data_IF_601826950223
#
_entry.id   IF_601826950223
#
_cell.length_a   1.000
_cell.length_b   1.000
_cell.length_c   1.000
_cell.angle_alpha   90.00
_cell.angle_beta   90.00
_cell.angle_gamma   90.00
#
_symmetry.space_group_name_H-M   'P 1'
#
loop_
_entity.id
_entity.type
_entity.pdbx_description
1 polymer ?
#
# COMPACT_ATOMS: atom_id res chain seq x y z
N UNK A 1 -11.57 -5.34 -12.98
CA UNK A 1 -12.71 -5.25 -12.44
C UNK A 1 -12.32 -4.84 -11.16
N UNK A 2 -12.77 -3.48 -11.19
CA UNK A 2 -11.93 -3.14 -9.41
C UNK A 2 -12.98 -3.60 -8.48
N UNK A 3 -12.93 -4.75 -7.88
CA UNK A 3 -13.93 -5.27 -6.99
C UNK A 3 -13.52 -4.11 -5.92
N UNK A 4 -14.07 -3.38 -5.39
CA UNK A 4 -14.00 -2.86 -3.45
C UNK A 4 -13.98 -3.69 -2.74
N UNK A 5 -13.60 -4.46 -1.99
CA UNK A 5 -13.96 -5.39 -0.97
C UNK A 5 -14.64 -4.50 0.59
N UNK A 6 -15.70 -4.19 0.08
CA UNK A 6 -16.25 -3.27 1.30
C UNK A 6 -17.11 -4.45 2.09
N UNK A 7 -17.07 -4.15 3.16
CA UNK A 7 -18.11 -5.68 4.43
C UNK A 7 -19.97 -4.89 4.27
N UNK A 8 -19.49 -3.78 3.99
CA UNK A 8 -20.94 -2.98 4.45
C UNK A 8 -21.47 -2.31 2.92
N UNK A 9 -22.46 -2.38 2.16
CA UNK A 9 -23.15 -1.81 0.71
C UNK A 9 -22.93 -0.21 1.33
N UNK A 10 -21.87 0.47 1.61
CA UNK A 10 -21.63 2.03 1.61
C UNK A 10 -22.09 2.10 -0.25
N UNK A 11 -23.32 2.83 0.10
CA UNK A 11 -23.47 3.79 -0.97
C UNK A 11 -22.74 4.95 -1.28
N UNK A 12 -21.40 4.19 -1.61
CA UNK A 12 -20.67 5.51 -2.53
C UNK A 12 -20.99 6.01 -4.04
N UNK A 13 -21.90 6.84 -3.33
CA UNK A 13 -22.16 8.42 -4.23
C UNK A 13 -21.15 8.87 -5.36
N UNK A 14 -20.49 8.17 -6.48
CA UNK A 14 -19.92 8.16 -7.29
C UNK A 14 -20.27 9.46 -7.92
N UNK A 15 -21.13 10.41 -8.11
CA UNK A 15 -22.01 11.63 -8.66
C UNK A 15 -20.11 12.26 -8.37
N UNK A 16 -19.93 13.16 -9.31
CA UNK A 16 -18.58 13.69 -10.11
C UNK A 16 -19.79 15.52 -8.78
N UNK A 17 -18.71 15.06 -7.81
CA UNK A 17 -18.85 16.42 -7.04
C UNK A 17 -18.65 17.60 -7.97
N UNK A 18 -19.37 18.70 -8.01
CA UNK A 18 -19.59 19.78 -8.65
C UNK A 18 -18.27 20.58 -8.68
N UNK A 19 -17.99 20.43 -6.89
CA UNK A 19 -16.50 21.35 -6.70
C UNK A 19 -15.26 20.12 -7.47
N UNK A 20 -15.00 19.19 -7.73
CA UNK A 20 -14.29 18.15 -8.17
C UNK A 20 -14.55 18.26 -9.42
N UNK A 21 -15.37 18.43 -10.26
CA UNK A 21 -15.62 18.45 -11.59
C UNK A 21 -14.61 20.39 -12.13
N UNK A 22 -15.16 21.34 -11.29
CA UNK A 22 -14.76 22.64 -11.83
C UNK A 22 -13.17 22.73 -10.78
N UNK A 23 -12.42 22.13 -10.25
CA UNK A 23 -11.10 21.32 -9.71
C UNK A 23 -10.37 20.91 -11.00
N UNK A 24 -11.07 20.03 -11.19
CA UNK A 24 -10.51 19.23 -12.70
C UNK A 24 -9.95 20.20 -13.70
N UNK A 25 -11.16 20.96 -14.13
CA UNK A 25 -11.84 21.85 -15.01
C UNK A 25 -10.70 23.06 -15.13
N UNK A 26 -10.69 23.82 -13.90
CA UNK A 26 -9.57 24.68 -13.74
C UNK A 26 -7.89 24.11 -13.99
N UNK A 27 -7.93 22.99 -13.47
CA UNK A 27 -6.29 22.58 -13.43
C UNK A 27 -6.01 22.04 -15.18
N UNK A 28 -7.12 21.32 -15.46
CA UNK A 28 -7.02 21.51 -17.70
C UNK A 28 -7.07 22.73 -17.92
N UNK A 29 -7.47 23.80 -18.01
CA UNK A 29 -7.11 25.33 -18.42
C UNK A 29 -5.91 25.53 -17.75
N UNK A 30 -5.54 25.57 -16.53
CA UNK A 30 -4.15 26.06 -16.35
C UNK A 30 -3.27 25.46 -16.58
N UNK A 31 -3.09 23.95 -17.16
CA UNK A 31 -2.04 23.08 -17.25
C UNK A 31 -2.05 23.51 -19.15
N UNK A 32 -3.37 23.75 -19.86
CA UNK A 32 -3.00 24.26 -21.19
C UNK A 32 -2.63 25.80 -21.49
N UNK A 33 -3.30 26.76 -20.77
CA UNK A 33 -3.01 28.05 -20.83
C UNK A 33 -1.57 28.10 -20.29
N UNK A 34 -1.44 27.70 -19.38
CA UNK A 34 0.49 28.25 -18.68
C UNK A 34 1.40 27.93 -19.55
N UNK A 35 1.47 26.39 -20.06
CA UNK A 35 2.80 26.38 -21.38
C UNK A 35 2.65 27.36 -22.63
N UNK A 36 1.71 27.73 -22.83
CA UNK A 36 1.62 28.41 -24.47
C UNK A 36 1.32 29.81 -24.30
N UNK A 37 0.82 30.64 -23.34
CA UNK A 37 1.14 31.74 -22.99
C UNK A 37 2.44 32.91 -22.64
N UNK A 38 3.32 31.61 -21.26
CA UNK A 38 4.59 32.58 -21.58
C UNK A 38 4.97 32.73 -23.16
N UNK A 39 5.67 31.68 -23.83
CA UNK A 39 6.27 31.31 -25.12
C UNK A 39 5.37 32.91 -25.54
N UNK A 40 4.46 32.99 -26.00
CA UNK A 40 3.45 33.69 -26.72
C UNK A 40 3.71 34.88 -26.44
N UNK A 41 3.75 35.72 -25.07
CA UNK A 41 4.21 36.43 -24.17
C UNK A 41 5.41 36.96 -24.56
N UNK A 42 6.58 35.91 -24.30
CA UNK A 42 7.88 36.19 -24.42
C UNK A 42 8.30 36.31 -26.17
N UNK A 43 7.88 36.00 -27.25
CA UNK A 43 7.26 36.23 -28.80
C UNK A 43 7.14 37.70 -29.04
N UNK A 44 5.87 37.80 -28.37
CA UNK A 44 5.26 39.26 -28.42
C UNK A 44 6.26 40.50 -27.71
N UNK A 45 7.56 40.11 -26.96
CA UNK A 45 8.18 41.16 -26.26
C UNK A 45 9.77 41.08 -27.19
N UNK A 46 9.42 39.77 -28.20
CA UNK A 46 10.84 39.87 -29.17
C UNK A 46 10.62 41.15 -30.02
N UNK A 47 11.91 42.56 -29.42
CA UNK A 47 12.04 43.58 -30.26
C UNK A 47 12.42 43.32 -31.80
N UNK A 48 11.82 43.27 -32.71
CA UNK A 48 12.02 42.89 -34.30
C UNK A 48 12.95 43.80 -34.55
N UNK A 49 13.53 45.01 -34.73
CA UNK A 49 14.93 45.81 -34.27
C UNK A 49 15.67 45.08 -34.46
N UNK A 50 15.92 44.07 -33.66
CA UNK A 50 16.77 43.38 -33.29
C UNK A 50 17.35 42.08 -34.14
N UNK A 51 15.92 41.86 -34.55
CA UNK A 51 15.92 40.57 -35.70
C UNK A 51 16.50 40.85 -36.81
N UNK A 52 15.83 42.19 -37.39
CA UNK A 52 16.42 42.63 -38.65
C UNK A 52 17.76 43.00 -38.94
N UNK A 53 18.29 43.34 -37.80
CA UNK A 53 19.92 43.74 -37.61
C UNK A 53 20.74 42.96 -37.39
N UNK A 54 20.47 41.37 -36.97
CA UNK A 54 20.78 40.49 -36.97
C UNK A 54 20.95 39.35 -38.20
N UNK A 55 21.18 39.84 -39.65
CA UNK A 55 20.85 38.91 -40.87
C UNK A 55 22.73 38.37 -40.89
N UNK A 56 23.67 39.53 -40.43
CA UNK A 56 24.97 39.31 -40.59
C UNK A 56 25.39 38.49 -39.55
N UNK A 57 26.52 37.16 -39.76
CA UNK A 57 27.08 36.51 -39.10
C UNK A 57 27.46 36.15 -37.55
N UNK A 58 25.96 36.78 -36.67
CA UNK A 58 26.01 35.71 -35.21
C UNK A 58 24.94 35.39 -35.22
N UNK A 59 24.17 34.13 -35.89
CA UNK A 59 23.18 33.69 -35.52
C UNK A 59 23.57 32.31 -33.85
N UNK A 60 23.50 33.03 -33.02
CA UNK A 60 24.12 32.68 -31.99
C UNK A 60 23.08 31.44 -31.25
N UNK A 61 23.72 30.30 -31.46
CA UNK A 61 23.20 28.82 -31.36
C UNK A 61 22.17 29.04 -30.20
N UNK A 62 20.38 29.40 -30.81
CA UNK A 62 19.67 29.16 -29.86
C UNK A 62 19.84 28.93 -28.56
N UNK A 63 20.48 28.96 -27.33
CA UNK A 63 20.11 27.68 -26.31
C UNK A 63 18.53 27.75 -26.01
N UNK A 64 18.36 26.85 -25.31
CA UNK A 64 17.11 25.93 -24.86
C UNK A 64 16.74 27.35 -23.74
N UNK A 65 15.25 27.81 -24.28
CA UNK A 65 15.60 28.40 -23.11
C UNK A 65 15.17 27.93 -21.53
N UNK A 66 15.91 28.80 -20.64
CA UNK A 66 16.33 28.28 -19.25
C UNK A 66 14.83 27.53 -18.84
N UNK A 67 13.33 28.43 -18.92
CA UNK A 67 12.08 27.78 -18.82
C UNK A 67 12.06 26.54 -19.22
N UNK A 68 12.61 25.77 -20.70
CA UNK A 68 12.26 24.95 -20.98
C UNK A 68 13.07 23.96 -20.42
N UNK A 69 14.49 23.98 -20.26
CA UNK A 69 15.01 23.29 -19.24
C UNK A 69 14.70 22.99 -18.18
N UNK A 70 14.43 23.63 -17.59
CA UNK A 70 13.04 23.75 -15.53
C UNK A 70 12.30 23.08 -16.08
N UNK A 71 11.20 22.78 -16.88
CA UNK A 71 10.08 22.35 -17.12
C UNK A 71 10.47 20.69 -17.25
N UNK A 72 11.49 20.35 -18.13
CA UNK A 72 11.91 18.72 -18.27
C UNK A 72 12.62 18.33 -17.41
N UNK A 73 12.88 19.04 -16.82
CA UNK A 73 14.20 18.80 -15.45
C UNK A 73 13.05 19.00 -14.18
N UNK A 74 11.73 19.49 -14.09
CA UNK A 74 10.81 18.84 -12.92
C UNK A 74 9.78 17.76 -13.56
N UNK A 75 9.74 17.55 -14.61
CA UNK A 75 8.68 16.22 -15.17
C UNK A 75 9.87 15.16 -14.94
N UNK A 76 10.95 15.15 -14.97
CA UNK A 76 11.89 14.00 -14.76
C UNK A 76 12.03 13.59 -13.08
N UNK A 77 12.24 14.61 -12.98
CA UNK A 77 12.06 14.88 -11.05
C UNK A 77 10.91 14.05 -10.58
N UNK A 78 9.31 14.56 -11.05
CA UNK A 78 8.44 14.02 -10.86
C UNK A 78 8.36 12.74 -11.31
N UNK A 79 8.53 12.42 -12.25
CA UNK A 79 8.73 10.91 -13.04
C UNK A 79 9.64 10.25 -12.11
N UNK A 80 10.55 10.39 -11.30
CA UNK A 80 11.72 9.48 -10.82
C UNK A 80 11.63 9.72 -9.31
N UNK A 81 10.12 10.30 -8.38
CA UNK A 81 9.75 10.55 -7.37
C UNK A 81 8.58 9.51 -7.69
N UNK A 82 7.74 9.41 -8.14
CA UNK A 82 6.76 8.77 -8.51
C UNK A 82 6.78 7.19 -8.87
N UNK A 83 8.11 6.62 -9.61
CA UNK A 83 8.72 5.91 -9.98
C UNK A 83 9.16 5.33 -8.53
N UNK A 84 10.05 6.06 -7.82
CA UNK A 84 10.35 5.51 -6.85
C UNK A 84 9.43 4.93 -5.60
N UNK A 85 8.91 5.76 -5.65
CA UNK A 85 7.47 5.94 -4.34
C UNK A 85 6.75 4.45 -4.66
N UNK A 86 6.26 4.07 -5.95
CA UNK A 86 5.86 3.07 -6.68
C UNK A 86 7.14 1.92 -6.57
N UNK A 87 7.93 1.78 -6.40
CA UNK A 87 8.76 0.19 -6.30
C UNK A 87 9.05 0.43 -4.90
N UNK A 88 8.98 1.25 -3.84
CA UNK A 88 8.67 1.11 -2.75
C UNK A 88 7.35 0.64 -2.05
N UNK A 89 6.19 1.33 -3.06
CA UNK A 89 5.09 0.56 -2.44
C UNK A 89 4.89 -0.77 -3.19
N UNK A 90 5.38 -1.74 -4.26
CA UNK A 90 5.00 -2.70 -4.70
C UNK A 90 5.96 -3.25 -3.79
N UNK A 91 7.21 -3.01 -3.31
CA UNK A 91 8.23 -3.91 -2.67
C UNK A 91 7.29 -3.67 -0.91
N UNK A 92 6.63 -3.36 -0.58
CA UNK A 92 5.95 -2.98 0.43
C UNK A 92 5.03 -4.06 0.58
N UNK A 93 3.93 -4.19 -0.52
CA UNK A 93 3.26 -5.20 -0.52
C UNK A 93 3.93 -6.15 -0.84
N UNK A 94 4.60 -6.97 -1.47
CA UNK A 94 4.82 -8.45 -1.75
C UNK A 94 6.02 -8.54 -0.40
N UNK A 95 6.80 -7.39 0.41
CA UNK A 95 6.90 -8.29 1.75
C UNK A 95 5.21 -8.50 2.29
N UNK A 96 4.26 -7.57 2.60
CA UNK A 96 3.04 -7.93 2.91
C UNK A 96 2.43 -9.43 2.84
N UNK A 97 2.92 -9.95 1.58
CA UNK A 97 2.19 -11.60 1.05
C UNK A 97 3.04 -12.65 1.36
N UNK A 98 4.21 -12.43 2.20
CA UNK A 98 5.45 -13.18 2.43
C UNK A 98 5.35 -13.18 4.06
N UNK A 99 4.55 -12.15 4.32
CA UNK A 99 4.63 -12.27 6.50
C UNK A 99 4.14 -12.93 6.90
N UNK A 100 4.68 -14.01 7.91
CA UNK A 100 3.95 -14.73 8.98
C UNK A 100 3.43 -13.91 9.72
N UNK A 101 2.10 -14.44 9.62
CA UNK A 101 0.89 -13.18 10.45
C UNK A 101 1.05 -14.55 12.34
N UNK A 102 1.70 -15.35 12.84
CA UNK A 102 1.74 -15.98 13.32
C UNK A 102 0.87 -17.22 13.58
N UNK A 103 -0.46 -17.76 12.43
CA UNK A 103 -1.55 -18.10 12.46
C UNK A 103 -1.31 -18.81 11.00
N UNK A 104 -2.47 -19.64 10.74
CA UNK A 104 -2.63 -20.47 9.56
C UNK A 104 -4.23 -19.73 8.68
N UNK A 105 -3.29 -19.31 7.96
CA UNK A 105 -4.38 -18.26 6.65
C UNK A 105 -4.92 -19.07 5.92
N UNK A 106 -4.27 -20.09 5.21
CA UNK A 106 -4.59 -20.90 3.66
C UNK A 106 -5.73 -21.80 4.20
N UNK A 107 -5.95 -22.42 5.46
CA UNK A 107 -6.89 -23.14 5.71
C UNK A 107 -8.05 -22.72 6.24
N UNK A 108 -8.41 -21.73 6.86
CA UNK A 108 -9.45 -21.34 7.38
C UNK A 108 -10.91 -20.54 7.00
N UNK A 109 -11.70 -21.05 7.40
CA UNK A 109 -12.82 -20.59 6.83
C UNK A 109 -13.50 -19.84 7.90
N UNK A 110 -14.25 -18.44 7.60
CA UNK A 110 -15.03 -17.46 8.79
C UNK A 110 -16.27 -17.28 8.63
N UNK A 111 -17.08 -17.65 9.32
CA UNK A 111 -18.66 -17.12 9.30
C UNK A 111 -19.53 -16.59 10.26
N UNK A 112 -19.68 -15.27 10.31
CA UNK A 112 -20.01 -14.44 11.20
C UNK A 112 -21.50 -14.13 11.29
N UNK A 113 -22.15 -14.33 12.36
CA UNK A 113 -23.53 -14.25 12.40
C UNK A 113 -23.55 -13.18 13.63
N UNK A 114 -25.18 -12.62 13.73
CA UNK A 114 -25.34 -11.72 15.11
C UNK A 114 -26.64 -11.68 15.22
N UNK A 115 -27.27 -12.84 15.84
CA UNK A 115 -28.81 -13.59 15.90
C UNK A 115 -29.20 -12.31 16.88
N UNK A 116 -28.85 -11.12 17.92
CA UNK A 116 -29.10 -10.26 18.69
C UNK A 116 -30.06 -9.38 17.90
N UNK A 117 -29.36 -9.25 16.55
CA UNK A 117 -30.30 -8.47 15.64
C UNK A 117 -31.09 -8.52 15.18
N UNK A 118 -31.80 -9.78 15.10
CA UNK A 118 -32.83 -10.52 14.54
C UNK A 118 -33.84 -10.84 15.74
N UNK A 119 -34.04 -10.56 17.32
CA UNK A 119 -34.77 -10.43 18.15
C UNK A 119 -34.25 -11.31 18.79
N UNK A 120 -33.35 -12.34 19.06
CA UNK A 120 -32.71 -13.73 19.66
C UNK A 120 -32.25 -12.67 21.30
N UNK A 121 -32.18 -13.38 22.07
CA UNK A 121 -31.80 -12.77 23.63
C UNK A 121 -30.49 -13.77 23.72
N UNK A 122 -30.17 -12.99 24.72
CA UNK A 122 -28.65 -13.64 24.89
C UNK A 122 -28.39 -15.25 24.73
N UNK A 123 -29.07 -15.54 25.67
CA UNK A 123 -29.07 -17.53 25.58
C UNK A 123 -29.37 -17.67 24.66
N UNK A 124 -30.47 -17.57 24.18
CA UNK A 124 -30.90 -18.01 22.06
C UNK A 124 -29.77 -17.69 21.47
N UNK A 125 -29.07 -16.70 21.27
CA UNK A 125 -28.22 -16.21 20.71
C UNK A 125 -26.77 -17.31 21.08
N UNK A 126 -26.50 -17.26 22.34
CA UNK A 126 -25.59 -18.60 22.95
C UNK A 126 -26.12 -19.58 22.07
N UNK A 127 -27.10 -20.41 21.94
CA UNK A 127 -27.52 -21.32 22.02
C UNK A 127 -27.47 -21.44 20.01
N UNK A 128 -27.90 -20.83 19.57
CA UNK A 128 -28.04 -20.07 17.98
C UNK A 128 -26.43 -20.67 17.57
N UNK A 129 -25.61 -19.85 18.14
CA UNK A 129 -24.31 -20.06 17.45
C UNK A 129 -23.25 -20.92 18.09
N UNK A 130 -23.86 -22.02 19.04
CA UNK A 130 -23.44 -22.92 19.48
C UNK A 130 -23.31 -24.33 18.61
N UNK A 131 -24.87 -23.85 18.39
CA UNK A 131 -25.73 -25.52 17.42
C UNK A 131 -25.42 -25.26 15.75
N UNK A 132 -24.84 -23.78 15.24
CA UNK A 132 -24.64 -23.68 14.23
C UNK A 132 -22.93 -24.05 14.23
N UNK A 133 -22.31 -23.77 15.54
CA UNK A 133 -20.60 -24.19 15.43
C UNK A 133 -20.61 -26.20 15.59
N UNK A 134 -21.42 -26.17 16.08
CA UNK A 134 -21.44 -28.34 15.97
C UNK A 134 -21.74 -28.37 14.30
N UNK A 135 -23.24 -28.47 14.08
CA UNK A 135 -23.30 -28.43 12.38
C UNK A 135 -22.11 -28.10 11.29
N UNK A 136 -20.97 -27.16 11.32
CA UNK A 136 -20.06 -26.65 11.19
C UNK A 136 -19.21 -27.70 11.23
N UNK A 137 -18.67 -28.02 12.49
CA UNK A 137 -17.72 -29.04 12.79
C UNK A 137 -17.92 -30.73 12.30
N UNK A 138 -19.20 -30.55 12.07
CA UNK A 138 -19.92 -32.19 11.31
C UNK A 138 -19.57 -32.36 9.62
N UNK A 139 -19.10 -30.60 9.65
CA UNK A 139 -19.17 -31.07 7.61
C UNK A 139 -18.13 -31.65 7.01
N UNK A 140 -17.85 -32.32 5.95
CA UNK A 140 -16.63 -33.22 5.63
C UNK A 140 -15.32 -31.80 5.58
N UNK A 141 -13.88 -32.25 5.62
CA UNK A 141 -13.18 -31.67 5.78
C UNK A 141 -13.03 -30.53 6.48
N UNK A 142 -14.01 -30.55 7.70
CA UNK A 142 -13.70 -29.47 8.67
C UNK A 142 -13.03 -30.76 10.06
N UNK A 143 -12.09 -30.02 10.38
CA UNK A 143 -10.94 -30.38 11.22
C UNK A 143 -11.42 -29.78 12.94
N UNK A 144 -11.45 -28.45 12.91
CA UNK A 144 -11.64 -27.95 14.53
C UNK A 144 -12.18 -26.70 13.85
N UNK A 145 -13.61 -26.48 14.86
CA UNK A 145 -14.10 -25.37 15.12
C UNK A 145 -13.86 -24.77 16.36
N UNK A 146 -14.05 -23.15 16.44
CA UNK A 146 -14.04 -22.45 17.69
C UNK A 146 -14.60 -21.13 17.40
N UNK A 147 -14.80 -20.49 18.37
CA UNK A 147 -15.40 -18.98 18.20
C UNK A 147 -15.08 -17.94 18.95
N UNK A 148 -15.15 -17.10 17.96
CA UNK A 148 -14.11 -15.27 18.71
C UNK A 148 -15.19 -14.74 18.33
N UNK A 149 -15.22 -13.42 19.25
CA UNK A 149 -16.45 -12.27 19.18
C UNK A 149 -15.36 -11.39 17.65
N UNK A 150 -14.28 -11.49 17.22
CA UNK A 150 -13.56 -11.43 16.40
C UNK A 150 -12.02 -12.21 16.34
N UNK A 151 -11.90 -12.11 14.71
CA UNK A 151 -11.17 -12.47 14.54
C UNK A 151 -9.38 -11.39 13.75
N UNK A 152 -8.68 -12.03 13.87
CA UNK A 152 -7.18 -11.08 13.32
C UNK A 152 -7.52 -10.45 12.28
N UNK A 153 -7.37 -8.96 11.93
CA UNK A 153 -7.74 -8.44 10.89
C UNK A 153 -8.90 -8.54 10.26
N UNK A 154 -9.75 -8.46 11.61
CA UNK A 154 -10.95 -7.65 11.88
C UNK A 154 -11.09 -6.14 11.19
N UNK A 155 -12.43 -6.30 10.12
CA UNK A 155 -12.37 -4.84 9.30
C UNK A 155 -13.65 -3.70 11.10
N UNK A 156 -13.27 -2.82 11.91
CA UNK A 156 -13.70 -2.16 12.57
C UNK A 156 -12.79 -1.70 13.82
N UNK A 157 -13.38 -1.19 14.86
CA UNK A 157 -12.62 -0.65 15.65
C UNK A 157 -12.42 -2.00 17.08
N UNK A 158 -10.91 -1.74 17.29
CA UNK A 158 -10.81 -2.51 18.98
C UNK A 158 -11.64 -2.13 19.97
N UNK A 159 -12.13 -3.31 20.67
CA UNK A 159 -12.72 -2.94 22.01
C UNK A 159 -11.04 -3.19 22.72
N UNK A 160 -11.05 -1.91 23.28
CA UNK A 160 -9.93 -1.49 24.24
C UNK A 160 -10.09 -1.78 25.44
N UNK A 161 -9.43 -2.52 26.60
CA UNK A 161 -9.57 -2.67 27.73
C UNK A 161 -8.52 -2.19 28.50
N UNK A 162 -8.85 -1.89 29.43
CA UNK A 162 -7.92 -1.30 30.47
C UNK A 162 -7.02 -3.27 30.85
N UNK A 163 -6.20 -3.08 31.08
CA UNK A 163 -5.37 -4.12 31.44
C UNK A 163 -4.16 -3.56 32.29
N UNK A 164 -3.56 -4.07 33.64
CA UNK A 164 -2.62 -3.59 34.24
C UNK A 164 -2.02 -4.59 35.21
N UNK A 165 -0.64 -4.77 35.45
CA UNK A 165 -0.65 -5.75 36.34
C UNK A 165 -0.66 -5.27 38.02
N UNK A 166 -1.17 -6.09 38.57
CA UNK A 166 -1.78 -6.29 39.99
C UNK A 166 -1.35 -5.75 40.73
N UNK A 167 0.44 -5.48 40.77
CA UNK A 167 0.90 -4.40 41.42
C UNK A 167 1.30 -3.03 41.42
N UNK A 168 0.10 -2.72 40.26
CA UNK A 168 -0.22 -1.44 39.87
C UNK A 168 -1.37 -0.83 40.21
N UNK A 169 -1.80 0.03 40.69
CA UNK A 169 -2.98 0.78 40.75
C UNK A 169 -3.07 1.44 39.64
N UNK A 170 -4.69 1.10 38.94
CA UNK A 170 -4.79 2.49 37.85
C UNK A 170 -6.21 2.85 37.75
N UNK A 171 -6.56 3.70 37.65
CA UNK A 171 -8.10 4.26 37.65
C UNK A 171 -8.55 4.87 36.04
N UNK A 172 -10.06 4.72 36.12
CA UNK A 172 -10.64 5.02 34.76
C UNK A 172 -9.55 5.48 33.25
N UNK A 173 -9.14 6.58 32.49
CA UNK A 173 -8.86 6.65 31.18
C UNK A 173 -7.21 6.44 31.51
N UNK A 174 -6.94 6.56 32.37
CA UNK A 174 -5.36 6.57 32.51
C UNK A 174 -4.62 5.20 32.49
N UNK A 175 -5.92 4.21 32.68
CA UNK A 175 -5.16 2.78 32.19
C UNK A 175 -4.87 2.55 31.12
N UNK A 176 -3.70 2.03 30.83
CA UNK A 176 -2.92 0.99 29.58
C UNK A 176 -4.48 0.20 29.25
N UNK A 177 -4.68 0.78 27.85
CA UNK A 177 -5.54 -0.44 26.91
C UNK A 177 -5.49 -1.09 25.75
N UNK A 178 -5.85 -2.16 25.83
CA UNK A 178 -5.04 -3.16 24.74
C UNK A 178 -6.66 -3.94 24.21
N UNK A 179 -5.73 -3.96 23.47
CA UNK A 179 -7.15 -4.94 22.40
C UNK A 179 -7.47 -6.52 22.84
N UNK A 180 -8.56 -6.72 22.88
CA UNK A 180 -9.16 -7.73 24.06
C UNK A 180 -9.88 -8.87 22.67
N UNK A 181 -9.93 -10.30 22.65
CA UNK A 181 -10.06 -11.16 21.70
C UNK A 181 -10.78 -11.95 22.99
N UNK A 182 -12.04 -12.12 23.02
CA UNK A 182 -12.99 -12.84 23.42
C UNK A 182 -13.25 -14.20 22.89
N UNK A 183 -12.47 -15.38 22.82
CA UNK A 183 -12.37 -17.11 22.44
C UNK A 183 -12.80 -17.31 22.99
N UNK A 184 -13.63 -18.86 22.21
CA UNK A 184 -13.87 -20.31 22.99
C UNK A 184 -12.22 -21.03 23.07
N UNK A 185 -12.61 -22.21 23.82
CA UNK A 185 -11.65 -23.30 24.05
C UNK A 185 -11.34 -23.64 22.63
N UNK A 186 -10.20 -24.28 22.41
CA UNK A 186 -9.63 -25.06 20.91
C UNK A 186 -9.64 -23.75 19.71
N UNK A 187 -9.82 -22.24 20.16
CA UNK A 187 -9.54 -21.55 19.53
C UNK A 187 -7.84 -21.44 18.62
N UNK A 188 -6.76 -21.23 19.61
CA UNK A 188 -5.80 -21.45 19.21
C UNK A 188 -5.40 -22.49 18.11
N UNK A 189 -5.53 -23.78 18.48
CA UNK A 189 -5.45 -25.28 17.63
C UNK A 189 -6.40 -24.47 16.36
N UNK A 190 -7.44 -24.14 16.37
CA UNK A 190 -8.41 -23.93 15.21
C UNK A 190 -7.68 -22.83 14.43
N UNK A 191 -6.65 -22.16 14.81
CA UNK A 191 -6.36 -20.78 14.09
C UNK A 191 -4.72 -21.15 13.83
N UNK A 192 -4.61 -22.31 14.51
CA UNK A 192 -2.53 -22.57 14.56
C UNK A 192 -2.21 -21.75 15.37
N UNK A 193 -2.86 -20.84 16.05
CA UNK A 193 -1.20 -19.69 16.90
C UNK A 193 -1.03 -21.06 17.99
N UNK A 194 0.72 -21.27 17.51
CA UNK A 194 1.18 -21.63 18.85
C UNK A 194 1.50 -20.83 19.99
N UNK A 195 1.69 -21.94 21.12
CA UNK A 195 1.73 -21.32 22.34
C UNK A 195 3.32 -21.12 22.68
N UNK A 196 3.58 -20.17 23.32
CA UNK A 196 5.10 -20.65 24.22
C UNK A 196 5.31 -20.89 25.03
N UNK A 197 4.36 -20.78 26.06
CA UNK A 197 4.20 -20.87 27.64
C UNK A 197 2.81 -21.73 27.32
N UNK A 198 2.55 -22.12 28.42
CA UNK A 198 1.37 -22.52 29.11
C UNK A 198 0.34 -23.20 28.79
N UNK A 199 -0.80 -22.99 28.68
CA UNK A 199 -1.41 -23.71 27.95
C UNK A 199 -2.86 -22.62 27.57
N UNK A 200 -3.97 -23.55 26.49
CA UNK A 200 -5.38 -22.81 26.09
C UNK A 200 -6.20 -22.88 27.58
N UNK A 201 -7.55 -22.34 27.14
CA UNK A 201 -8.62 -22.43 27.73
C UNK A 201 -9.18 -23.68 27.44
N UNK A 202 -9.77 -24.13 28.95
CA UNK A 202 -10.55 -25.58 28.81
C UNK A 202 -12.05 -25.19 28.95
N UNK A 203 -12.49 -25.80 28.40
CA UNK A 203 -14.00 -25.72 27.70
C UNK A 203 -14.70 -25.97 29.71
N UNK A 204 -15.50 -24.71 29.84
CA UNK A 204 -15.44 -24.26 31.14
C UNK A 204 -14.83 -23.44 31.89
N UNK A 205 -13.51 -22.87 30.99
CA UNK A 205 -12.86 -22.27 31.73
C UNK A 205 -13.50 -21.01 32.53
N UNK A 206 -13.20 -20.88 33.66
CA UNK A 206 -13.53 -19.86 34.63
C UNK A 206 -12.78 -18.04 34.47
N UNK A 207 -13.95 -17.45 34.22
CA UNK A 207 -14.35 -15.94 34.57
C UNK A 207 -12.60 -15.58 35.34
N UNK A 208 -11.80 -15.69 34.75
CA UNK A 208 -10.14 -15.07 35.91
C UNK A 208 -9.15 -15.75 35.16
N UNK A 209 -9.70 -16.42 33.73
CA UNK A 209 -8.11 -16.60 33.15
C UNK A 209 -7.50 -15.55 31.81
N UNK A 210 -6.53 -15.72 31.50
CA UNK A 210 -6.16 -14.47 30.65
C UNK A 210 -5.03 -15.35 29.61
N UNK A 211 -5.02 -15.32 28.31
CA UNK A 211 -3.76 -15.89 27.57
C UNK A 211 -3.27 -14.48 26.86
N UNK A 212 -2.09 -14.23 26.96
CA UNK A 212 -1.68 -13.00 26.49
C UNK A 212 -0.73 -13.13 25.73
N UNK A 213 -0.41 -12.46 24.14
CA UNK A 213 0.87 -12.43 22.96
C UNK A 213 2.16 -12.35 23.16
N UNK A 214 3.31 -12.65 22.80
CA UNK A 214 4.66 -12.54 22.73
C UNK A 214 4.95 -10.73 23.27
N UNK A 215 4.42 -10.17 22.53
CA UNK A 215 4.54 -8.35 22.68
C UNK A 215 4.05 -7.79 24.24
N UNK A 216 3.03 -8.37 24.36
CA UNK A 216 1.98 -8.03 25.63
C UNK A 216 3.15 -8.48 26.63
N UNK A 217 3.33 -9.68 26.75
CA UNK A 217 4.18 -9.99 27.95
C UNK A 217 5.52 -9.47 28.00
N UNK A 218 6.59 -9.49 26.77
CA UNK A 218 7.67 -8.43 26.97
C UNK A 218 7.58 -7.25 27.31
N UNK A 219 6.36 -6.86 27.28
CA UNK A 219 6.18 -4.96 27.47
C UNK A 219 5.98 -5.00 29.05
N UNK A 220 5.18 -6.16 29.47
CA UNK A 220 4.59 -5.69 31.05
C UNK A 220 5.16 -6.48 31.89
N UNK A 221 5.96 -7.57 31.22
CA UNK A 221 7.01 -8.44 32.48
C UNK A 221 8.56 -8.72 31.07
N UNK A 222 9.69 -7.93 31.20
CA UNK A 222 10.99 -7.61 30.89
C UNK A 222 11.94 -8.52 31.38
N UNK A 223 11.62 -9.47 32.37
CA UNK A 223 11.85 -10.60 32.86
C UNK A 223 11.55 -11.69 32.70
N UNK A 224 10.83 -11.77 31.71
CA UNK A 224 10.46 -13.04 30.72
C UNK A 224 9.48 -14.02 31.71
N UNK A 225 9.16 -13.78 32.22
CA UNK A 225 8.20 -14.76 33.44
C UNK A 225 6.55 -13.88 33.73
N UNK A 226 6.10 -14.22 32.32
CA UNK A 226 4.40 -13.89 32.55
C UNK A 226 3.63 -15.20 32.91
N UNK A 227 3.92 -16.57 32.84
CA UNK A 227 3.08 -17.51 33.58
C UNK A 227 2.78 -17.05 34.84
N UNK A 228 1.41 -17.92 35.35
CA UNK A 228 1.02 -17.38 36.49
C UNK A 228 1.01 -16.03 37.05
N UNK A 229 1.47 -14.82 36.46
CA UNK A 229 1.24 -13.36 36.88
C UNK A 229 -0.04 -12.87 36.90
N UNK A 230 -0.61 -12.02 37.73
CA UNK A 230 -2.22 -11.90 37.49
C UNK A 230 -2.08 -10.20 37.13
N UNK A 231 -2.98 -9.82 36.01
CA UNK A 231 -3.26 -8.97 35.53
C UNK A 231 -4.79 -8.46 36.04
N UNK A 232 -4.94 -6.95 36.24
CA UNK A 232 -6.60 -6.84 36.28
C UNK A 232 -6.80 -5.61 34.89
N UNK A 233 -8.35 -6.35 34.65
CA UNK A 233 -8.53 -6.15 33.14
C UNK A 233 -9.83 -5.50 33.80
N UNK A 234 -10.58 -4.54 32.46
CA UNK A 234 -11.55 -3.90 32.37
C UNK A 234 -11.48 -2.66 33.65
N UNK A 235 -12.99 -2.03 33.87
CA UNK A 235 -12.74 -0.77 34.77
C UNK A 235 -13.25 -1.46 35.92
N UNK A 236 -13.74 -2.47 36.35
CA UNK A 236 -14.08 -2.81 37.45
C UNK A 236 -12.29 -3.55 37.86
N UNK A 237 -11.45 -3.38 37.31
CA UNK A 237 -9.77 -4.52 37.65
C UNK A 237 -9.98 -5.79 38.30
N UNK A 238 -10.81 -6.28 37.68
CA UNK A 238 -11.13 -7.75 37.65
C UNK A 238 -9.45 -8.69 37.59
N UNK A 239 -9.31 -9.57 39.14
CA UNK A 239 -8.01 -9.90 38.76
C UNK A 239 -8.25 -11.34 37.36
N UNK A 240 -7.18 -11.71 36.82
CA UNK A 240 -7.20 -12.79 35.91
C UNK A 240 -5.89 -13.18 35.95
N UNK A 241 -5.58 -14.91 35.83
CA UNK A 241 -4.24 -15.10 35.78
C UNK A 241 -3.88 -15.40 34.33
N UNK A 242 -2.16 -15.19 34.54
CA UNK A 242 -2.20 -15.76 32.94
C UNK A 242 -1.75 -16.85 32.60
N UNK A 243 -2.43 -18.10 31.93
CA UNK A 243 -2.71 -19.13 31.91
C UNK A 243 -2.03 -19.38 30.70
N UNK A 244 -1.33 -18.89 29.30
CA UNK A 244 -0.53 -18.85 28.01
C UNK A 244 -0.25 -17.56 27.82
N UNK A 245 0.48 -17.87 26.88
CA UNK A 245 1.43 -16.72 26.55
C UNK A 245 1.91 -16.80 24.75
N UNK A 246 1.23 -16.72 23.95
CA UNK A 246 1.16 -16.96 22.53
C UNK A 246 2.87 -16.65 21.96
N UNK A 247 3.13 -17.55 20.89
CA UNK A 247 4.52 -17.21 20.10
C UNK A 247 3.95 -15.71 19.73
N UNK A 248 4.78 -15.06 18.71
CA UNK A 248 4.45 -13.92 17.80
C UNK A 248 3.22 -14.12 17.24
N UNK A 249 2.26 -13.41 17.43
CA UNK A 249 0.76 -13.25 16.91
C UNK A 249 0.20 -12.12 16.25
N UNK A 250 0.27 -11.51 14.94
CA UNK A 250 -0.30 -10.24 14.56
C UNK A 250 -1.79 -9.88 14.22
N UNK A 251 -2.28 -9.47 15.50
CA UNK A 251 -3.89 -9.59 15.48
C UNK A 251 -4.49 -8.22 14.53
N UNK A 252 -3.47 -6.90 14.06
CA UNK A 252 -4.16 -6.16 13.40
C UNK A 252 -2.51 -5.50 12.92
N UNK A 253 -2.81 -5.36 11.81
CA UNK A 253 -1.50 -5.10 10.50
C UNK A 253 -0.15 -6.23 10.73
N UNK A 254 0.32 -5.97 9.49
CA UNK A 254 1.31 -6.83 9.34
C UNK A 254 2.95 -6.08 9.53
N UNK A 255 2.70 -5.16 10.20
CA UNK A 255 4.22 -4.50 10.04
C UNK A 255 4.69 -4.68 11.52
N UNK A 256 4.12 -5.17 12.21
CA UNK A 256 4.65 -5.65 13.90
C UNK A 256 4.08 -6.31 14.45
N UNK A 257 4.48 -7.00 15.22
CA UNK A 257 3.18 -7.91 16.44
C UNK A 257 2.40 -6.56 17.96
N UNK A 258 1.63 -6.95 17.59
CA UNK A 258 1.02 -5.32 18.99
C UNK A 258 0.79 -6.21 20.10
N UNK A 259 0.80 -5.52 20.89
CA UNK A 259 0.49 -6.21 22.21
C UNK A 259 -1.46 -6.31 22.48
N UNK A 260 -1.80 -7.56 22.93
CA UNK A 260 -2.90 -8.12 22.55
C UNK A 260 -3.30 -9.24 23.63
N UNK A 261 -4.84 -9.72 24.17
CA UNK A 261 -4.67 -10.61 24.83
C UNK A 261 -6.14 -10.76 24.40
N UNK A 262 -6.05 -12.06 24.74
CA UNK A 262 -7.23 -13.32 24.93
C UNK A 262 -7.73 -13.46 25.98
N UNK A 263 -9.36 -14.16 25.86
CA UNK A 263 -10.11 -14.08 26.97
C UNK A 263 -11.11 -14.73 27.10
N UNK A 264 -12.05 -15.64 27.94
CA UNK A 264 -12.42 -16.62 27.72
C UNK A 264 -14.24 -16.08 27.14
N UNK A 265 -14.42 -16.15 25.95
CA UNK A 265 -15.60 -16.31 25.37
C UNK A 265 -16.89 -16.41 26.42
N UNK A 266 -17.10 -15.71 26.85
CA UNK A 266 -18.67 -15.50 28.15
C UNK A 266 -19.93 -14.90 27.53
N UNK A 267 -20.39 -15.28 28.27
CA UNK A 267 -22.67 -15.01 28.02
C UNK A 267 -22.87 -13.80 27.54
N UNK A 268 -21.93 -12.32 27.99
CA UNK A 268 -22.03 -11.35 27.29
C UNK A 268 -21.59 -11.00 26.02
N UNK A 269 -20.34 -11.49 25.65
CA UNK A 269 -20.03 -11.80 24.03
C UNK A 269 -20.99 -11.83 22.95
N UNK A 270 -22.55 -13.06 23.78
CA UNK A 270 -23.40 -13.20 21.93
C UNK A 270 -24.36 -12.38 21.81
N UNK A 271 -24.17 -10.94 22.90
CA UNK A 271 -24.84 -9.67 22.62
C UNK A 271 -24.74 -8.78 20.77
N UNK A 272 -23.83 -9.52 20.48
CA UNK A 272 -22.98 -9.05 18.96
C UNK A 272 -22.67 -9.70 18.14
N UNK A 273 -22.02 -9.40 17.11
CA UNK A 273 -21.51 -10.61 16.22
C UNK A 273 -20.46 -11.44 17.20
N UNK A 274 -20.43 -12.80 16.55
CA UNK A 274 -20.03 -13.61 17.02
C UNK A 274 -19.48 -14.85 15.72
N UNK A 275 -18.08 -14.92 15.41
CA UNK A 275 -17.63 -15.41 14.22
C UNK A 275 -16.95 -17.02 14.21
N UNK A 276 -17.57 -17.72 13.98
CA UNK A 276 -17.28 -19.08 13.76
C UNK A 276 -16.33 -19.36 12.49
N UNK A 277 -14.70 -20.14 13.46
CA UNK A 277 -13.52 -20.10 13.11
C UNK A 277 -13.70 -21.59 12.95
N UNK A 278 -13.62 -22.11 11.04
CA UNK A 278 -13.53 -23.47 10.78
C UNK A 278 -12.43 -24.17 10.11
N UNK A 279 -11.66 -24.65 10.77
CA UNK A 279 -10.14 -25.18 10.26
C UNK A 279 -10.64 -26.01 9.44
N UNK A 280 -10.33 -26.20 7.63
CA UNK A 280 -10.03 -27.20 6.58
C UNK A 280 -9.15 -27.94 6.54
N UNK A 281 -9.55 -29.33 6.14
CA UNK A 281 -8.00 -30.58 5.68
C UNK A 281 -7.49 -29.70 4.60
N UNK A 282 -8.06 -28.96 3.26
CA UNK A 282 -7.55 -28.50 2.40
C UNK A 282 -8.26 -27.27 2.20
N UNK A 283 -8.67 -26.70 0.92
CA UNK A 283 -9.28 -25.37 0.62
C UNK A 283 -10.87 -25.04 1.29
N UNK A 284 -10.14 -23.67 1.92
CA UNK A 284 -11.20 -23.37 2.49
C UNK A 284 -12.40 -22.73 1.82
N UNK A 285 -11.88 -22.07 0.53
CA UNK A 285 -13.15 -21.98 0.10
C UNK A 285 -14.27 -22.41 -0.34
N UNK A 286 -14.15 -24.16 -0.44
CA UNK A 286 -14.94 -25.24 -0.59
C UNK A 286 -15.64 -25.26 0.42
N UNK A 287 -15.67 -24.46 1.78
CA UNK A 287 -16.07 -24.81 2.78
C UNK A 287 -17.60 -23.92 2.52
N UNK A 288 -17.02 -22.99 1.86
CA UNK A 288 -18.22 -21.94 2.39
C UNK A 288 -19.75 -22.03 1.35
N UNK A 289 -19.79 -22.55 0.84
CA UNK A 289 -20.97 -23.18 0.41
C UNK A 289 -21.60 -23.92 1.50
N UNK A 290 -21.25 -25.15 1.98
CA UNK A 290 -21.73 -26.15 3.07
C UNK A 290 -22.14 -25.05 4.33
N UNK A 291 -20.99 -24.21 5.13
CA UNK A 291 -21.45 -23.50 5.85
C UNK A 291 -22.43 -22.80 6.04
N UNK A 292 -22.88 -21.94 4.63
CA UNK A 292 -24.09 -20.80 4.47
C UNK A 292 -25.26 -22.11 4.28
N UNK A 293 -25.37 -23.08 3.57
CA UNK A 293 -26.34 -24.00 3.55
C UNK A 293 -26.54 -24.53 4.99
N UNK A 294 -25.70 -25.01 6.20
CA UNK A 294 -25.89 -24.85 7.11
C UNK A 294 -26.68 -24.45 8.44
N UNK A 295 -26.11 -22.63 8.03
CA UNK A 295 -26.77 -21.54 8.48
C UNK A 295 -28.22 -21.68 8.34
N UNK A 296 -28.69 -21.51 6.93
CA UNK A 296 -29.85 -21.41 6.43
C UNK A 296 -30.73 -22.50 6.95
N UNK A 297 -30.67 -23.83 7.45
CA UNK A 297 -30.97 -24.71 7.41
C UNK A 297 -31.47 -24.87 9.09
N UNK A 298 -30.63 -23.91 10.30
CA UNK A 298 -30.72 -23.60 11.16
C UNK A 298 -31.85 -23.27 11.83
N UNK A 299 -31.69 -21.75 10.84
CA UNK A 299 -32.66 -20.63 10.72
C UNK A 299 -32.70 -19.86 9.63
N UNK A 300 -33.61 -19.48 8.96
CA UNK A 300 -33.61 -18.49 7.75
C UNK A 300 -33.75 -17.50 7.82
N UNK A 301 -33.65 -17.11 8.83
CA UNK A 301 -34.22 -15.19 9.58
C UNK A 301 -32.96 -14.84 9.86
N UNK A 302 -31.69 -15.35 10.84
CA UNK A 302 -30.51 -15.15 10.91
C UNK A 302 -29.27 -15.13 9.59
N UNK A 303 -28.91 -14.30 8.85
CA UNK A 303 -28.63 -13.94 7.69
C UNK A 303 -26.72 -14.16 8.47
N UNK A 304 -25.93 -14.79 7.73
CA UNK A 304 -24.28 -14.66 7.73
C UNK A 304 -24.02 -13.51 7.17
N UNK A 305 -23.56 -12.61 8.47
CA UNK A 305 -23.13 -11.34 8.11
C UNK A 305 -21.82 -11.07 7.45
N UNK A 306 -20.87 -12.42 7.62
CA UNK A 306 -19.66 -12.42 6.84
C UNK A 306 -19.81 -13.94 6.85
N UNK A 307 -19.13 -14.16 5.24
CA UNK A 307 -18.72 -15.96 5.07
C UNK A 307 -17.48 -15.49 3.89
N UNK A 308 -16.41 -15.55 4.77
CA UNK A 308 -15.09 -15.92 3.52
C UNK A 308 -14.41 -16.80 4.14
N UNK A 309 -12.83 -16.38 3.26
CA UNK A 309 -11.59 -16.91 3.90
C UNK A 309 -10.93 -16.26 4.58
N UNK A 310 -10.10 -16.70 5.48
CA UNK A 310 -9.02 -15.76 5.86
C UNK A 310 -8.29 -14.89 5.03
N UNK A 311 -7.85 -15.24 4.10
CA UNK A 311 -7.12 -14.66 2.95
C UNK A 311 -7.70 -13.58 2.41
N UNK A 312 -9.13 -13.86 1.98
CA UNK A 312 -9.85 -12.90 1.57
C UNK A 312 -10.31 -12.13 2.83
N UNK A 313 -10.13 -12.48 4.03
CA UNK A 313 -10.14 -11.42 5.36
C UNK A 313 -8.71 -10.16 4.99
N UNK A 314 -7.80 -10.97 5.46
CA UNK A 314 -6.82 -10.00 4.98
C UNK A 314 -5.88 -9.26 3.62
N UNK A 315 -6.76 -9.89 2.84
CA UNK A 315 -7.01 -9.13 1.66
C UNK A 315 -7.70 -7.83 1.77
N UNK A 316 -8.69 -7.68 2.44
CA UNK A 316 -9.22 -6.66 2.88
C UNK A 316 -7.76 -5.31 3.24
N UNK A 317 -7.51 -5.65 3.78
CA UNK A 317 -6.53 -4.99 5.33
C UNK A 317 -5.39 -4.64 3.84
N UNK A 318 -5.39 -5.28 3.37
CA UNK A 318 -3.68 -4.77 1.96
C UNK A 318 -4.29 -4.17 1.06
N UNK A 319 -5.64 -4.27 0.59
CA UNK A 319 -6.44 -3.29 -0.32
C UNK A 319 -5.66 -1.83 -0.62
N UNK A 320 -5.57 -1.06 0.37
CA UNK A 320 -5.38 0.22 0.29
C UNK A 320 -3.76 -0.02 -0.21
N UNK A 321 -2.42 -0.36 0.37
CA UNK A 321 -1.49 -0.86 -0.20
C UNK A 321 -1.55 -1.51 -1.79
N UNK A 322 -2.01 -2.46 -2.02
CA UNK A 322 -2.36 -2.64 -3.74
C UNK A 322 -2.89 -1.49 -4.25
N UNK A 323 -4.01 -0.79 -4.14
CA UNK A 323 -4.45 0.32 -5.08
C UNK A 323 -3.49 1.50 -4.99
N UNK A 324 -2.94 1.70 -3.87
CA UNK A 324 -2.00 2.96 -3.86
C UNK A 324 -0.75 2.26 -4.56
N UNK A 325 -0.42 1.16 -4.83
CA UNK A 325 0.90 0.93 -5.61
C UNK A 325 0.52 0.79 -6.58
N UNK A 326 -0.72 0.59 -7.82
CA UNK A 326 -1.02 0.57 -8.80
C UNK A 326 -0.78 2.09 -9.20
N UNK A 327 -1.85 2.92 -8.41
CA UNK A 327 -1.97 4.51 -8.84
C UNK A 327 -0.11 5.00 -9.17
N UNK A 328 0.48 5.37 -7.85
CA UNK A 328 2.02 5.66 -8.08
C UNK A 328 2.26 5.00 -9.55
N UNK A 329 2.65 3.31 -9.66
CA UNK A 329 2.93 2.57 -11.25
C UNK A 329 2.56 3.61 -11.86
N UNK A 330 1.26 3.39 -12.66
CA UNK A 330 0.32 4.31 -13.28
C UNK A 330 0.42 5.42 -14.03
N UNK A 331 1.03 6.48 -12.99
CA UNK A 331 1.53 7.58 -12.61
C UNK A 331 2.95 7.86 -13.01
N UNK A 332 3.64 6.99 -12.68
CA UNK A 332 4.67 6.84 -12.53
C UNK A 332 5.20 6.81 -14.30
N UNK A 333 4.52 5.85 -14.84
CA UNK A 333 4.90 5.59 -16.13
C UNK A 333 4.05 6.41 -17.29
N UNK A 334 3.12 7.11 -16.86
CA UNK A 334 2.58 8.05 -17.80
C UNK A 334 3.55 9.06 -17.78
N UNK A 335 4.31 9.31 -16.36
CA UNK A 335 5.15 10.44 -16.12
C UNK A 335 6.37 10.68 -16.89
N UNK A 336 6.98 9.30 -16.61
CA UNK A 336 8.17 8.66 -17.74
C UNK A 336 7.80 8.97 -18.95
N UNK A 337 6.96 8.63 -19.30
CA UNK A 337 6.07 8.76 -21.18
C UNK A 337 6.68 10.17 -21.37
N UNK A 338 5.82 11.03 -21.17
CA UNK A 338 5.76 12.32 -20.87
C UNK A 338 7.24 13.09 -20.84
N UNK A 339 8.10 12.45 -19.96
CA UNK A 339 9.22 12.84 -20.23
C UNK A 339 10.26 12.53 -20.94
N UNK A 340 10.06 11.47 -21.50
CA UNK A 340 11.15 10.93 -22.53
C UNK A 340 10.61 11.14 -23.78
N UNK A 341 9.15 11.94 -24.34
CA UNK A 341 8.68 12.44 -25.27
C UNK A 341 9.55 13.98 -25.13
N UNK A 342 9.01 14.31 -24.03
CA UNK A 342 9.59 15.84 -23.67
C UNK A 342 11.50 16.13 -24.46
N UNK A 343 11.96 15.20 -23.54
CA UNK A 343 13.44 15.22 -23.52
C UNK A 343 13.53 14.96 -25.10
N UNK A 344 12.80 14.15 -25.71
CA UNK A 344 13.71 13.52 -27.12
C UNK A 344 12.88 14.61 -27.98
N UNK A 345 11.99 15.28 -27.87
CA UNK A 345 11.24 16.74 -28.54
C UNK A 345 12.58 17.58 -28.65
N UNK A 346 13.10 17.94 -27.38
CA UNK A 346 14.21 18.77 -27.29
C UNK A 346 15.08 18.58 -28.20
N UNK A 347 16.03 17.20 -28.05
CA UNK A 347 17.08 16.87 -28.44
C UNK A 347 16.70 17.29 -30.07
N UNK A 348 15.95 16.55 -30.40
CA UNK A 348 15.29 16.68 -31.61
C UNK A 348 15.35 18.12 -32.62
N UNK A 349 14.58 19.10 -31.80
CA UNK A 349 14.60 20.40 -31.86
C UNK A 349 16.24 20.91 -32.13
N UNK A 350 17.09 20.77 -30.94
CA UNK A 350 18.34 21.23 -31.02
C UNK A 350 19.00 20.80 -32.01
N UNK A 351 19.23 19.26 -32.74
CA UNK A 351 19.71 18.99 -33.75
C UNK A 351 19.05 19.69 -35.08
N UNK A 352 17.81 19.75 -35.25
CA UNK A 352 17.36 20.41 -36.50
C UNK A 352 18.19 21.83 -36.58
N UNK A 353 18.53 22.52 -35.70
CA UNK A 353 19.16 23.65 -35.64
C UNK A 353 20.24 23.84 -36.05
N UNK A 354 20.95 22.63 -35.20
CA UNK A 354 22.46 22.67 -35.58
C UNK A 354 23.07 21.54 -37.10
N UNK A 355 21.82 21.67 -37.66
CA UNK A 355 22.15 20.46 -39.34
C UNK A 355 23.66 21.34 -39.62
N UNK A 356 23.49 22.26 -39.88
CA UNK A 356 24.36 23.16 -40.79
C UNK A 356 26.03 23.23 -40.13
N UNK A 357 26.43 23.27 -38.84
CA UNK A 357 26.99 23.34 -37.57
C UNK A 357 27.72 21.91 -37.78
N UNK A 358 26.44 21.08 -37.93
CA UNK A 358 27.04 19.46 -37.73
C UNK A 358 27.92 18.98 -39.54
N UNK A 359 27.18 19.42 -40.61
CA UNK A 359 27.39 19.42 -42.06
C UNK A 359 28.75 19.71 -41.82
N UNK A 360 29.18 20.88 -41.11
CA UNK A 360 30.91 21.87 -41.78
C UNK A 360 31.51 20.70 -40.69
N UNK A 361 31.48 20.46 -39.45
CA UNK A 361 31.97 19.56 -38.44
C UNK A 361 32.11 18.15 -39.19
N UNK A 362 31.72 17.94 -39.73
CA UNK A 362 31.64 16.08 -41.19
C UNK A 362 32.79 16.57 -42.24
N UNK A 363 32.46 17.38 -42.83
CA UNK A 363 33.41 17.63 -44.11
C UNK A 363 34.76 18.15 -43.41
N UNK A 364 34.59 18.52 -42.20
CA UNK A 364 36.35 18.17 -41.22
C UNK A 364 36.80 17.46 -40.88
N UNK A 365 35.76 16.27 -40.98
CA UNK A 365 36.68 15.02 -40.55
C UNK A 365 35.92 14.42 -39.32
N UNK A 366 34.96 15.25 -38.39
CA UNK A 366 34.44 14.66 -37.44
C UNK A 366 33.41 13.71 -37.96
N UNK A 367 33.36 12.05 -37.18
CA UNK A 367 32.96 10.68 -37.12
C UNK A 367 31.28 11.78 -36.73
N UNK A 368 30.14 10.59 -37.30
CA UNK A 368 28.88 10.25 -36.82
C UNK A 368 28.68 10.01 -35.28
N UNK A 369 30.29 9.60 -34.82
CA UNK A 369 30.08 9.00 -33.22
C UNK A 369 30.41 10.21 -32.62
N UNK A 370 31.12 10.94 -32.80
CA UNK A 370 31.65 11.95 -31.87
C UNK A 370 30.16 13.05 -32.08
N UNK A 371 29.57 13.27 -33.40
CA UNK A 371 27.91 13.69 -33.24
C UNK A 371 27.09 13.08 -32.21
N UNK A 372 27.18 11.84 -32.14
CA UNK A 372 26.28 11.25 -31.35
C UNK A 372 26.54 11.02 -29.95
N UNK A 373 27.59 11.40 -29.67
CA UNK A 373 27.96 11.55 -28.57
C UNK A 373 28.27 12.87 -27.54
N UNK A 374 28.40 13.94 -28.52
CA UNK A 374 27.67 15.48 -28.26
C UNK A 374 26.71 15.13 -27.44
N UNK A 375 25.49 14.70 -28.35
CA UNK A 375 24.11 15.14 -28.71
C UNK A 375 23.91 13.99 -27.25
N UNK A 376 24.09 13.01 -27.02
CA UNK A 376 23.96 12.23 -25.83
C UNK A 376 24.58 12.72 -24.48
N UNK A 377 25.19 13.32 -24.80
CA UNK A 377 26.10 13.67 -23.84
C UNK A 377 25.45 15.21 -23.26
N UNK A 378 24.95 15.97 -23.71
CA UNK A 378 24.05 17.25 -23.70
C UNK A 378 22.59 16.46 -22.99
N UNK A 379 22.20 15.09 -23.52
CA UNK A 379 21.27 14.63 -22.92
C UNK A 379 21.27 14.41 -21.51
N UNK A 380 22.00 14.00 -20.99
CA UNK A 380 22.75 13.34 -20.02
C UNK A 380 23.08 14.77 -18.62
N UNK A 381 23.28 15.53 -19.13
CA UNK A 381 23.23 16.99 -18.80
C UNK A 381 22.37 17.83 -18.01
N UNK A 382 21.45 17.27 -19.01
CA UNK A 382 20.03 17.62 -18.72
C UNK A 382 18.76 16.80 -17.82
N UNK A 383 19.37 15.29 -17.71
CA UNK A 383 18.80 14.23 -16.83
C UNK A 383 18.97 14.05 -15.66
N UNK A 384 20.52 14.37 -15.17
CA UNK A 384 20.59 14.38 -13.86
C UNK A 384 20.74 15.46 -13.03
N UNK A 385 20.31 16.63 -13.14
CA UNK A 385 19.79 17.57 -12.14
C UNK A 385 17.86 16.91 -11.53
N UNK A 386 17.12 16.64 -12.74
CA UNK A 386 16.00 16.22 -12.65
C UNK A 386 16.39 15.02 -12.01
N UNK A 387 17.06 13.65 -11.93
CA UNK A 387 16.91 12.74 -11.72
C UNK A 387 17.82 13.03 -10.08
N UNK A 388 18.64 13.92 -9.73
CA UNK A 388 19.13 13.88 -8.43
C UNK A 388 17.98 15.02 -7.93
N UNK A 389 17.13 15.66 -7.98
CA UNK A 389 15.93 16.19 -7.35
C UNK A 389 15.01 15.57 -7.11
N UNK A 390 14.56 14.46 -8.25
CA UNK A 390 13.84 13.50 -8.11
C UNK A 390 13.87 12.01 -6.95
N UNK A 391 14.78 11.51 -6.79
CA UNK A 391 15.43 10.68 -5.83
C UNK A 391 15.73 11.14 -4.64
N UNK A 392 15.86 12.85 -4.33
CA UNK A 392 16.06 13.45 -2.96
C UNK A 392 14.10 13.79 -2.74
N UNK A 393 13.69 14.31 -3.51
CA UNK A 393 12.40 14.47 -3.33
C UNK A 393 11.52 13.00 -3.23
N UNK A 394 11.64 11.79 -3.57
CA UNK A 394 11.06 10.33 -2.91
C UNK A 394 11.60 10.09 -2.08
N UNK A 395 12.98 10.47 -2.17
CA UNK A 395 13.42 10.27 -0.45
C UNK A 395 12.80 10.91 0.82
N UNK A 396 12.40 12.18 0.68
CA UNK A 396 12.06 12.60 1.98
C UNK A 396 10.61 12.57 1.47
N UNK A 397 9.78 12.10 0.53
CA UNK A 397 8.58 11.69 0.30
C UNK A 397 8.25 10.31 1.30
N UNK A 398 8.76 9.48 1.11
CA UNK A 398 9.16 8.46 1.76
C UNK A 398 9.38 8.46 3.30
N UNK A 399 10.13 8.95 3.44
CA UNK A 399 10.65 9.35 5.06
C UNK A 399 9.24 10.22 5.42
N UNK A 400 8.57 11.22 4.97
CA UNK A 400 7.57 11.44 5.46
C UNK A 400 6.61 10.64 5.62
N UNK A 401 6.24 9.67 5.12
CA UNK A 401 5.03 8.91 4.85
C UNK A 401 5.68 7.44 4.90
N UNK A 402 6.47 7.62 6.01
CA UNK A 402 7.37 6.03 6.65
C UNK A 402 6.47 4.80 7.25
N UNK A 403 5.06 5.51 7.78
CA UNK A 403 3.77 4.69 8.31
C UNK A 403 3.13 3.89 7.36
N UNK A 404 3.11 4.11 6.21
CA UNK A 404 2.71 3.86 5.03
C UNK A 404 3.37 2.41 4.15
N UNK A 405 4.74 2.55 4.64
CA UNK A 405 5.60 1.35 4.31
C UNK A 405 5.87 0.01 5.41
N UNK A 406 5.53 -0.28 4.88
CA UNK A 406 5.62 -2.27 6.09
C UNK A 406 6.66 -3.01 5.53
N UNK A 407 7.57 -3.42 6.40
CA UNK A 407 8.72 -4.16 6.37
C UNK A 407 9.92 -3.67 5.41
N UNK A 408 9.80 -2.32 4.54
CA UNK A 408 11.12 -1.95 3.89
C UNK A 408 11.70 -0.70 4.58
N UNK A 409 12.91 -0.95 4.10
CA UNK A 409 13.54 0.26 4.57
C UNK A 409 13.62 1.60 3.57
N UNK A 410 12.48 2.63 4.06
CA UNK A 410 12.48 3.40 2.94
C UNK A 410 13.43 3.98 2.20
N UNK A 411 14.61 3.92 2.81
CA UNK A 411 16.08 4.31 2.75
C UNK A 411 16.78 3.29 1.90
N UNK A 412 16.53 2.38 1.29
CA UNK A 412 17.04 1.07 0.96
C UNK A 412 17.89 1.56 -0.62
N UNK A 413 19.10 1.98 -0.32
CA UNK A 413 19.50 2.81 -1.78
C UNK A 413 19.72 1.63 -3.00
N UNK A 414 19.26 0.46 -2.95
CA UNK A 414 19.12 -0.55 -4.28
C UNK A 414 17.64 -0.08 -5.48
N UNK A 415 16.52 -0.14 -4.29
CA UNK A 415 15.68 0.52 -5.06
C UNK A 415 15.56 2.23 -5.57
N UNK A 416 16.30 3.01 -5.01
CA UNK A 416 16.81 3.91 -5.92
C UNK A 416 17.28 3.89 -7.11
N UNK A 417 18.59 3.19 -7.24
CA UNK A 417 19.52 3.20 -8.13
C UNK A 417 18.55 2.23 -9.05
N UNK A 418 17.71 1.33 -8.74
CA UNK A 418 17.49 0.45 -9.99
C UNK A 418 16.50 1.72 -10.51
N UNK A 419 15.59 2.04 -10.39
CA UNK A 419 14.50 3.26 -10.18
C UNK A 419 15.46 4.74 -11.27
N UNK A 420 16.51 4.85 -10.71
CA UNK A 420 17.43 5.99 -11.48
C UNK A 420 17.80 5.44 -12.79
N UNK A 421 18.49 4.15 -12.51
CA UNK A 421 18.93 3.14 -14.16
C UNK A 421 18.13 2.48 -15.20
N UNK A 422 17.02 2.34 -14.29
CA UNK A 422 15.77 2.01 -15.59
C UNK A 422 15.50 3.30 -16.36
N UNK A 423 15.31 4.64 -15.53
CA UNK A 423 14.85 6.03 -16.56
C UNK A 423 16.06 6.34 -17.00
N UNK A 424 17.15 6.57 -16.84
CA UNK A 424 18.27 7.30 -17.50
C UNK A 424 18.37 6.17 -18.76
N UNK A 425 18.45 4.77 -18.65
CA UNK A 425 18.51 3.98 -19.92
C UNK A 425 17.11 4.28 -20.56
N UNK A 426 16.01 4.46 -20.41
CA UNK A 426 14.66 4.93 -20.87
C UNK A 426 14.88 6.19 -21.65
N UNK A 427 14.98 6.84 -21.33
CA UNK A 427 15.40 8.72 -21.83
C UNK A 427 16.74 8.35 -22.84
N UNK A 428 17.73 7.92 -22.20
CA UNK A 428 19.23 7.62 -23.24
C UNK A 428 18.94 6.88 -24.74
N UNK A 429 18.04 5.96 -24.56
CA UNK A 429 17.38 4.98 -25.67
C UNK A 429 16.43 5.69 -26.12
N UNK A 430 15.68 6.08 -25.84
CA UNK A 430 14.73 7.27 -26.55
C UNK A 430 15.55 9.01 -27.35
N UNK A 431 16.21 9.00 -27.14
CA UNK A 431 17.01 10.04 -27.83
C UNK A 431 18.16 9.77 -28.29
N UNK A 432 18.49 8.35 -28.63
CA UNK A 432 19.22 7.38 -29.95
C UNK A 432 18.94 7.82 -30.96
N UNK A 433 17.08 7.58 -31.26
CA UNK A 433 16.45 7.44 -32.62
C UNK A 433 17.02 8.85 -33.32
N UNK A 434 16.78 9.98 -32.43
CA UNK A 434 16.71 11.56 -33.40
C UNK A 434 18.24 11.68 -32.92
N UNK A 435 19.09 11.52 -32.63
CA UNK A 435 20.59 11.41 -32.46
C UNK A 435 21.51 10.89 -33.84
N UNK A 436 20.72 9.70 -33.94
CA UNK A 436 21.16 8.34 -35.51
C UNK A 436 20.39 9.58 -36.65
N UNK A 437 19.50 9.80 -36.51
CA UNK A 437 19.11 10.52 -38.03
C UNK A 437 19.78 12.09 -37.90
N UNK A 438 20.61 12.79 -37.15
CA UNK A 438 21.25 13.88 -37.21
C UNK A 438 22.43 13.08 -37.35
N UNK A 439 22.98 12.48 -37.60
CA UNK A 439 24.33 11.56 -38.05
C UNK A 439 24.45 11.16 -39.16
N UNK A 440 22.85 10.93 -40.19
CA UNK A 440 23.00 10.50 -41.18
C UNK A 440 22.32 11.55 -42.37
N UNK A 441 22.66 12.88 -42.25
CA UNK A 441 22.08 13.81 -42.63
C UNK A 441 23.82 13.49 -43.97
N UNK A 442 23.14 14.12 -45.16
CA UNK A 442 23.86 14.19 -46.40
C UNK A 442 24.37 15.77 -46.02
N UNK A 443 25.99 15.96 -46.23
CA UNK A 443 26.60 17.14 -45.56
C UNK A 443 26.45 18.33 -47.23
N UNK A 444 26.13 17.41 -48.72
CA UNK A 444 25.81 18.21 -49.24
C UNK A 444 24.18 18.86 -49.55
N UNK A 445 23.58 18.23 -48.78
CA UNK A 445 22.36 18.64 -48.90
C UNK A 445 22.11 19.63 -47.99
N UNK A 446 22.84 19.43 -47.09
CA UNK A 446 22.76 20.58 -45.64
C UNK A 446 23.23 21.98 -46.23
N UNK A 447 24.14 21.65 -47.22
CA UNK A 447 24.63 23.13 -47.53
C UNK A 447 24.21 23.65 -48.89
N UNK A 448 22.94 22.75 -49.34
CA UNK A 448 22.66 23.33 -50.73
C UNK A 448 21.39 24.06 -50.12
N UNK A 449 20.78 23.80 -49.10
CA UNK A 449 19.82 24.39 -48.36
C UNK A 449 20.19 26.16 -48.31
N UNK A 450 20.75 26.63 -48.39
CA UNK A 450 21.03 28.14 -48.14
C UNK A 450 20.68 29.07 -49.37
#
# INVERSE_FOLDING_TARGET
>A
TFAIPIEQPQHLDLAPDRNVVMFVAALIVIAGVLPGVWPALSAARANVLQVLGSQGANAVAARPTPLRRWLVGAQVAGSTMFLAVAGLLVQSYANLLHVDPGFDRAHLALAQVEPSQHGFDRAQSEQYVRSLSDRVRALPGITHTALAQRVPFFTGYDTLVGVWPDNQSCTGDACPKWPAYPVSAGYFAAMGIALAEGREFNDGAAAGEIIVNGEFARLQWPDGRALGRIVRVGTAGVPMTVVGVTRMTRTRGLDRERPAFFVPLAAEHYDGAVTIVARTSGDPARALPPIAAAASALHTDVPLLTLKTMEQQMAVQMWPFRTLSWIFTICGVLALVLSTVGLAGIVMHSVSRRVREFGVRMSMGATPRDLLREVLHSSVRMLVPGLVAGLLLAAAAARLAQFIFVGVNVLNPITYVVVALLQATIIVLACVAPALRASRVDPMLALRSA
#
